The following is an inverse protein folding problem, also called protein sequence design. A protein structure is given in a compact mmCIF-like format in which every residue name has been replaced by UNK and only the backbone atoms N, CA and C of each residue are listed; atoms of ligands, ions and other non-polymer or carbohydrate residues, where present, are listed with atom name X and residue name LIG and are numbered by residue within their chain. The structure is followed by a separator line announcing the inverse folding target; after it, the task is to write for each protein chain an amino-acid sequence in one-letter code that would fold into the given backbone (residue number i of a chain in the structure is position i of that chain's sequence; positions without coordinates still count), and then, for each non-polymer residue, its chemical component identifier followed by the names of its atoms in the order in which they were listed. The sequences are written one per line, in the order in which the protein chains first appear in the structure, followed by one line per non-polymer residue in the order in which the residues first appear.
data_IF_309055805746
#
_entry.id   IF_309055805746
#
_cell.length_a   1.000
_cell.length_b   1.000
_cell.length_c   1.000
_cell.angle_alpha   90.00
_cell.angle_beta   90.00
_cell.angle_gamma   90.00
#
_symmetry.space_group_name_H-M   'P 1'
#
loop_
_entity.id
_entity.type
_entity.pdbx_description
1 polymer ?
#
# COMPACT_ATOMS: atom_id res chain seq x y z
N UNK A 1 -2.19 -7.58 -3.68
CA UNK A 1 -2.04 -6.24 -2.91
C UNK A 1 -2.20 -5.55 -3.59
N UNK A 2 -2.83 -4.48 -2.56
CA UNK A 2 -2.84 -3.32 -3.27
C UNK A 2 -2.56 -1.66 -2.41
N UNK A 3 -2.00 -0.91 -2.65
CA UNK A 3 -1.52 0.00 -2.45
C UNK A 3 -2.00 1.59 -2.54
N UNK A 4 -2.12 2.27 -1.58
CA UNK A 4 -2.77 4.05 -1.79
C UNK A 4 -2.53 4.72 -0.56
N UNK A 5 -2.27 6.23 -0.76
CA UNK A 5 -1.74 6.83 0.04
C UNK A 5 -2.97 7.72 0.58
N UNK A 6 -2.82 8.29 1.79
CA UNK A 6 -3.63 9.31 2.08
C UNK A 6 -2.61 10.76 2.62
N UNK A 7 -3.15 11.50 1.83
CA UNK A 7 -2.41 12.42 1.90
C UNK A 7 -2.98 13.63 2.44
N UNK A 8 -2.52 15.19 2.47
CA UNK A 8 -2.91 16.23 3.43
C UNK A 8 -2.56 17.21 4.19
N UNK A 9 -2.46 18.26 4.23
CA UNK A 9 -2.29 19.36 4.98
C UNK A 9 -2.04 18.45 6.65
N UNK A 10 -1.41 19.69 7.64
CA UNK A 10 -1.79 19.37 9.06
C UNK A 10 -3.41 19.70 9.44
N UNK A 11 -3.89 18.56 10.28
CA UNK A 11 -5.44 18.55 10.92
C UNK A 11 -6.42 18.68 9.22
N UNK A 12 -6.11 17.74 8.37
CA UNK A 12 -6.99 17.53 7.27
C UNK A 12 -8.00 16.64 7.04
N UNK A 13 -8.09 16.24 8.23
CA UNK A 13 -8.78 14.84 7.98
C UNK A 13 -8.31 13.73 8.18
N UNK A 14 -6.95 13.22 7.54
CA UNK A 14 -6.16 12.14 7.09
C UNK A 14 -6.27 10.98 8.06
N UNK A 15 -6.01 11.07 9.34
CA UNK A 15 -6.30 10.10 10.43
C UNK A 15 -7.58 9.25 10.33
N UNK A 16 -8.56 10.13 9.92
CA UNK A 16 -9.89 10.04 10.23
C UNK A 16 -10.52 9.34 9.37
N UNK A 17 -10.12 9.52 8.01
CA UNK A 17 -9.95 9.40 6.43
C UNK A 17 -9.63 7.34 6.58
N UNK A 18 -8.15 7.11 7.41
CA UNK A 18 -7.61 6.09 6.81
C UNK A 18 -8.70 5.52 8.30
N UNK A 19 -9.17 5.80 9.34
CA UNK A 19 -9.75 4.41 10.12
C UNK A 19 -10.94 4.41 9.27
N UNK A 20 -11.73 5.43 8.38
CA UNK A 20 -13.52 4.76 7.95
C UNK A 20 -12.81 3.87 6.85
N UNK A 21 -11.49 4.34 6.03
CA UNK A 21 -11.41 2.93 4.93
C UNK A 21 -10.80 1.98 5.22
N UNK A 22 -10.08 1.89 6.48
CA UNK A 22 -9.46 0.52 6.93
C UNK A 22 -10.62 -0.31 7.51
N UNK A 23 -12.19 0.42 8.32
CA UNK A 23 -13.04 -0.08 8.71
C UNK A 23 -13.59 -0.98 8.14
N UNK A 24 -13.92 -0.39 6.79
CA UNK A 24 -14.80 -0.63 5.61
C UNK A 24 -14.06 -1.89 4.83
N UNK A 25 -12.77 -1.65 4.75
CA UNK A 25 -11.80 -2.59 3.99
C UNK A 25 -12.20 -3.65 4.89
N UNK A 26 -11.61 -4.01 6.10
CA UNK A 26 -11.24 -4.93 7.26
C UNK A 26 -12.73 -5.92 6.79
N UNK A 27 -14.27 -4.54 7.00
CA UNK A 27 -15.85 -5.10 7.30
C UNK A 27 -15.98 -6.53 5.58
N UNK A 28 -15.22 -5.87 4.57
CA UNK A 28 -15.53 -6.51 3.52
C UNK A 28 -14.93 -7.87 3.76
N UNK A 29 -13.84 -7.89 4.23
CA UNK A 29 -12.82 -9.54 5.04
C UNK A 29 -11.54 -9.14 4.02
N UNK A 30 -10.84 -7.96 4.44
CA UNK A 30 -9.84 -7.58 3.58
C UNK A 30 -9.00 -7.90 4.21
N UNK A 31 -7.63 -8.54 4.56
CA UNK A 31 -6.32 -8.09 5.50
C UNK A 31 -6.30 -6.42 5.15
N UNK A 32 -5.42 -5.86 6.11
CA UNK A 32 -5.10 -4.15 5.94
C UNK A 32 -3.70 -4.11 6.62
N UNK A 33 -3.02 -3.91 6.17
CA UNK A 33 -1.53 -3.22 6.72
C UNK A 33 -2.03 -1.28 6.84
N UNK A 34 -1.65 -0.81 7.28
CA UNK A 34 -0.84 0.65 7.41
C UNK A 34 0.70 1.31 7.54
N UNK A 35 1.03 1.81 7.31
CA UNK A 35 2.02 2.39 7.47
C UNK A 35 1.92 4.04 7.57
N UNK A 36 1.96 5.09 8.48
CA UNK A 36 2.49 6.18 9.09
C UNK A 36 3.46 6.89 9.27
N UNK A 37 3.52 7.68 8.17
CA UNK A 37 4.84 8.53 7.46
C UNK A 37 5.22 9.92 8.32
N UNK A 38 5.70 9.82 9.54
CA UNK A 38 6.04 10.84 10.55
C UNK A 38 7.23 11.93 10.34
N UNK A 39 6.86 13.31 10.25
CA UNK A 39 7.77 13.98 9.61
C UNK A 39 8.29 14.74 10.77
N UNK A 40 8.15 14.30 12.59
CA UNK A 40 8.66 14.86 13.43
C UNK A 40 10.31 14.44 13.51
N UNK A 41 11.22 15.68 13.56
CA UNK A 41 12.53 15.04 14.26
C UNK A 41 12.74 14.22 15.39
N UNK A 42 13.56 13.42 15.24
CA UNK A 42 13.85 13.15 16.78
C UNK A 42 12.59 12.26 16.97
N UNK A 43 11.37 11.34 16.09
CA UNK A 43 10.77 10.89 17.29
C UNK A 43 10.80 9.60 16.87
N UNK A 44 10.64 9.17 18.12
CA UNK A 44 10.75 7.16 18.35
C UNK A 44 9.53 6.99 19.04
N UNK A 45 8.96 5.44 18.64
CA UNK A 45 7.95 4.75 19.14
C UNK A 45 8.74 4.35 20.34
N UNK A 46 9.93 3.59 20.72
CA UNK A 46 10.49 3.38 21.74
C UNK A 46 10.89 4.76 22.98
N UNK A 47 10.42 4.39 24.08
CA UNK A 47 10.61 5.20 25.47
C UNK A 47 11.71 4.93 25.72
N UNK A 48 12.91 6.13 26.16
CA UNK A 48 14.16 6.02 27.02
C UNK A 48 13.38 5.38 28.37
N UNK A 49 14.70 4.58 28.20
CA UNK A 49 14.82 3.79 29.32
C UNK A 49 14.74 2.54 29.87
N UNK A 50 13.58 2.09 28.63
CA UNK A 50 13.37 0.64 28.33
C UNK A 50 14.31 -0.41 28.09
N UNK A 51 14.04 -1.74 27.68
CA UNK A 51 15.11 -2.64 27.71
C UNK A 51 15.15 -2.52 26.28
N UNK A 52 14.28 -2.34 25.30
CA UNK A 52 14.45 -2.22 24.01
C UNK A 52 15.58 -0.85 23.41
N UNK A 53 15.00 0.14 24.35
CA UNK A 53 16.02 1.30 23.94
C UNK A 53 17.12 0.98 24.98
N UNK A 54 17.82 0.82 25.33
CA UNK A 54 18.93 0.28 26.63
C UNK A 54 19.56 -0.63 24.97
N UNK A 55 19.13 -1.87 24.32
CA UNK A 55 19.45 -2.64 23.26
C UNK A 55 20.26 -1.78 22.26
N UNK A 56 19.43 -1.17 21.45
CA UNK A 56 19.32 -0.05 20.57
C UNK A 56 20.68 0.78 21.11
N UNK A 57 20.41 1.45 21.98
CA UNK A 57 22.05 2.27 22.21
C UNK A 57 23.33 1.39 22.60
N UNK A 58 22.96 0.10 22.89
CA UNK A 58 24.11 -0.70 22.86
C UNK A 58 24.87 -0.79 21.58
N UNK A 59 24.00 -0.42 20.21
CA UNK A 59 24.44 -1.06 19.03
C UNK A 59 23.58 -1.90 17.71
N UNK A 60 22.54 -2.29 18.39
CA UNK A 60 21.51 -3.17 17.90
C UNK A 60 20.97 -2.41 16.59
N UNK A 61 21.30 -3.36 15.15
CA UNK A 61 20.71 -2.37 14.16
C UNK A 61 18.67 -2.30 14.00
N UNK A 62 18.54 -3.74 14.92
CA UNK A 62 17.17 -4.26 14.36
C UNK A 62 16.60 -4.72 16.52
N UNK A 63 15.72 -4.07 16.47
CA UNK A 63 15.08 -4.72 17.79
C UNK A 63 13.79 -5.32 18.19
N UNK A 64 13.40 -6.22 18.50
CA UNK A 64 12.14 -6.89 18.57
C UNK A 64 12.15 -7.50 19.51
N UNK A 65 10.80 -6.49 20.18
CA UNK A 65 9.88 -6.93 21.35
C UNK A 65 8.94 -7.99 20.96
N UNK A 66 8.47 -8.62 21.58
CA UNK A 66 7.61 -9.78 21.85
C UNK A 66 6.94 -9.74 23.09
N UNK A 67 5.33 -9.68 22.81
CA UNK A 67 4.79 -10.13 24.12
C UNK A 67 3.71 -11.05 23.78
N UNK A 68 2.79 -11.40 24.68
CA UNK A 68 1.59 -12.57 24.52
C UNK A 68 0.43 -12.06 23.52
N UNK A 69 0.80 -10.31 23.36
CA UNK A 69 0.05 -9.92 22.38
C UNK A 69 0.13 -8.83 20.91
N UNK A 70 1.25 -8.91 20.89
CA UNK A 70 2.12 -7.93 20.08
C UNK A 70 3.80 -8.12 19.91
N UNK A 71 4.10 -8.07 18.79
CA UNK A 71 5.13 -8.03 18.38
C UNK A 71 5.65 -6.65 17.40
N UNK A 72 6.57 -5.77 18.31
CA UNK A 72 7.10 -4.85 17.37
C UNK A 72 8.72 -4.65 16.86
N UNK A 73 8.84 -4.57 15.48
CA UNK A 73 10.37 -4.80 15.06
C UNK A 73 10.47 -3.22 15.01
N UNK A 74 11.67 -2.41 15.67
CA UNK A 74 12.17 -1.60 15.44
C UNK A 74 13.51 -1.70 14.46
N UNK A 75 13.66 -0.86 13.76
CA UNK A 75 15.15 -0.38 13.04
C UNK A 75 15.84 0.92 13.27
N UNK A 76 16.84 0.67 12.98
CA UNK A 76 17.59 2.30 13.68
C UNK A 76 17.75 2.98 12.55
N UNK A 77 17.61 3.15 11.28
CA UNK A 77 17.17 3.77 10.18
C UNK A 77 15.91 3.96 9.52
N UNK A 78 16.45 4.84 8.82
CA UNK A 78 14.80 4.89 7.29
C UNK A 78 14.53 4.02 6.00
N UNK A 79 13.64 3.62 6.51
CA UNK A 79 13.58 2.21 5.13
C UNK A 79 12.65 3.15 4.40
N UNK A 80 12.89 2.89 2.83
CA UNK A 80 12.05 3.86 2.03
C UNK A 80 10.56 2.74 1.77
N UNK A 81 9.67 3.48 0.87
CA UNK A 81 8.07 2.55 0.98
C UNK A 81 8.11 1.45 0.36
N UNK A 82 9.08 0.87 -0.77
CA UNK A 82 9.37 -0.63 -1.64
C UNK A 82 9.54 -1.34 -0.44
N UNK A 83 10.64 -0.68 0.19
CA UNK A 83 10.85 -1.83 1.12
C UNK A 83 9.94 -1.87 2.61
N UNK A 84 9.27 -0.89 3.33
CA UNK A 84 8.27 -1.05 3.94
C UNK A 84 6.85 -2.16 2.96
N UNK A 85 6.36 -2.07 2.04
CA UNK A 85 5.54 -2.29 1.54
C UNK A 85 5.70 -3.78 1.60
N UNK A 86 7.33 -4.36 1.09
CA UNK A 86 7.63 -5.45 1.10
C UNK A 86 7.59 -6.56 2.41
N UNK A 87 7.27 -5.91 3.51
CA UNK A 87 7.28 -6.70 4.65
C UNK A 87 5.52 -6.80 4.67
N UNK A 88 4.61 -6.69 3.85
CA UNK A 88 3.19 -7.09 4.16
C UNK A 88 2.82 -7.70 3.41
N UNK A 89 2.40 -9.13 4.13
CA UNK A 89 1.19 -9.41 3.46
C UNK A 89 0.02 -9.68 2.97
N UNK A 90 -0.28 -8.69 2.87
CA UNK A 90 -2.20 -8.40 3.09
C UNK A 90 -2.65 -8.09 1.89
N UNK A 91 -3.56 -8.24 1.88
CA UNK A 91 -4.77 -7.20 0.56
C UNK A 91 -4.54 -6.15 0.41
N UNK A 92 -4.53 -4.97 1.39
CA UNK A 92 -4.25 -3.89 1.12
C UNK A 92 -3.24 -3.25 2.61
N UNK A 93 -2.45 -2.18 1.85
CA UNK A 93 -1.60 -1.02 2.03
C UNK A 93 -2.27 0.24 2.28
N UNK A 94 -2.55 0.94 3.25
CA UNK A 94 -2.81 2.48 3.48
C UNK A 94 -1.76 3.17 4.11
N UNK A 95 -0.99 4.26 3.32
CA UNK A 95 0.04 4.78 3.27
C UNK A 95 -0.67 6.18 3.92
N UNK A 96 -0.58 6.81 5.38
CA UNK A 96 -0.96 7.87 6.13
C UNK A 96 0.17 9.13 5.73
N UNK A 97 0.02 10.20 5.23
CA UNK A 97 1.33 10.83 4.86
C UNK A 97 2.31 10.65 4.39
N UNK A 98 2.21 10.42 3.58
CA UNK A 98 3.48 9.89 2.45
C UNK A 98 2.89 10.38 1.37
N UNK A 99 3.14 11.94 0.97
CA UNK A 99 2.98 12.93 0.19
C UNK A 99 4.27 12.41 -1.09
N UNK A 100 5.42 12.01 -0.86
CA UNK A 100 6.12 11.96 -1.62
C UNK A 100 6.50 10.17 -2.87
N UNK A 101 5.28 9.29 -2.31
CA UNK A 101 5.06 8.32 -2.56
C UNK A 101 4.55 7.77 -3.88
N UNK A 102 4.76 7.55 -4.93
CA UNK A 102 4.18 7.05 -6.06
C UNK A 102 2.89 6.44 -6.39
N UNK A 103 1.84 6.36 -5.52
CA UNK A 103 0.99 5.27 -5.30
C UNK A 103 -0.33 6.57 -5.44
N UNK A 104 -1.49 5.84 -5.86
CA UNK A 104 -2.74 6.62 -6.38
C UNK A 104 -3.31 6.60 -4.75
N UNK A 105 -3.44 7.97 -4.63
CA UNK A 105 -4.28 8.91 -3.46
C UNK A 105 -5.29 9.63 -3.15
N UNK A 106 -5.43 9.47 -1.97
CA UNK A 106 -6.94 10.18 -1.40
C UNK A 106 -5.95 11.41 -0.58
N UNK A 107 -6.87 12.61 -1.28
CA UNK A 107 -6.12 13.94 -0.81
C UNK A 107 -7.24 14.33 0.57
N UNK A 108 -7.11 14.69 1.66
CA UNK A 108 -7.28 15.13 2.64
C UNK A 108 -7.41 16.30 2.49
N UNK A 109 -8.79 17.36 2.34
CA UNK A 109 -8.63 18.51 2.53
C UNK A 109 -9.71 19.59 3.69
N UNK A 110 -9.21 20.82 3.87
CA UNK A 110 -10.70 21.37 4.46
C UNK A 110 -11.32 22.20 3.69
N UNK A 111 -10.30 22.75 2.70
CA UNK A 111 -10.94 23.77 1.93
C UNK A 111 -10.63 23.62 0.61
N UNK A 112 -11.47 24.82 -0.66
CA UNK A 112 -10.67 24.15 -1.71
C UNK A 112 -9.43 24.49 -2.42
N UNK A 113 -8.31 25.75 -1.43
CA UNK A 113 -7.30 26.02 -1.49
C UNK A 113 -6.10 25.10 -1.16
N UNK A 114 -6.87 24.00 0.11
CA UNK A 114 -5.85 22.89 0.56
C UNK A 114 -5.90 21.59 -0.73
N UNK A 115 -6.93 21.25 -1.43
CA UNK A 115 -6.39 20.37 -2.81
C UNK A 115 -5.70 20.86 -3.42
N UNK A 116 -5.90 22.54 -4.10
CA UNK A 116 -4.90 22.80 -4.92
C UNK A 116 -3.08 22.95 -4.18
N UNK A 117 -3.42 22.87 -3.14
CA UNK A 117 -1.67 23.23 -2.47
C UNK A 117 -1.20 21.35 -2.71
N UNK A 118 -2.36 20.63 -2.71
CA UNK A 118 -1.94 18.72 -1.99
C UNK A 118 -2.46 18.16 -3.37
N UNK A 119 -3.14 18.29 -4.12
CA UNK A 119 -3.22 17.31 -5.14
C UNK A 119 -2.19 17.36 -6.44
N UNK A 120 -1.55 16.17 -6.92
CA UNK A 120 -0.66 15.63 -8.26
C UNK A 120 -1.90 14.72 -8.83
N UNK A 121 -0.94 13.92 -9.74
CA UNK A 121 -1.54 13.55 -10.87
C UNK A 121 -1.88 11.97 -10.60
N UNK A 122 -1.53 11.64 -8.99
CA UNK A 122 -1.77 10.48 -8.56
C UNK A 122 -2.89 10.32 -7.95
N UNK A 123 -3.35 11.96 -7.47
CA UNK A 123 -5.34 12.24 -7.01
C UNK A 123 -6.53 11.66 -7.32
N UNK A 124 -6.78 10.56 -6.75
CA UNK A 124 -7.92 10.19 -7.90
C UNK A 124 -9.26 10.49 -7.00
N UNK A 125 -9.21 10.67 -5.94
CA UNK A 125 -10.18 11.33 -4.79
C UNK A 125 -9.91 11.98 -3.95
N UNK A 126 -11.06 13.11 -3.47
CA UNK A 126 -10.57 14.12 -2.45
C UNK A 126 -11.79 13.45 -0.88
N UNK A 127 -10.83 13.86 0.53
CA UNK A 127 -11.96 13.98 1.41
C UNK A 127 -11.69 14.95 2.14
N UNK A 128 -12.28 14.46 3.40
CA UNK A 128 -12.00 15.51 4.41
C UNK A 128 -13.69 16.80 4.18
N UNK A 129 -13.47 17.76 5.24
CA UNK A 129 -14.27 18.40 5.49
C UNK A 129 -14.95 19.41 4.60
N UNK A 130 -14.06 19.57 3.23
CA UNK A 130 -13.64 20.19 2.62
C UNK A 130 -15.48 19.41 1.17
N UNK A 131 -15.98 18.43 1.67
CA UNK A 131 -17.02 17.74 1.19
C UNK A 131 -17.89 18.13 1.88
N UNK A 132 -18.74 18.83 2.36
CA UNK A 132 -19.43 20.01 2.74
C UNK A 132 -19.59 20.92 2.20
N UNK A 133 -18.31 21.15 1.18
CA UNK A 133 -18.42 23.08 0.48
C UNK A 133 -18.88 22.03 -1.18
N UNK A 134 -17.93 21.05 -1.38
CA UNK A 134 -18.03 20.85 -3.17
C UNK A 134 -18.16 19.27 -3.14
N UNK A 135 -18.64 18.92 -4.31
CA UNK A 135 -18.92 17.38 -4.57
C UNK A 135 -17.73 16.81 -5.68
N UNK A 136 -17.12 17.91 -6.45
CA UNK A 136 -16.25 17.07 -7.40
C UNK A 136 -14.95 18.67 -7.42
N UNK A 137 -14.23 18.46 -7.66
CA UNK A 137 -12.46 19.41 -8.07
C UNK A 137 -11.79 18.59 -9.22
N UNK A 138 -11.78 19.77 -10.22
CA UNK A 138 -11.07 19.20 -11.40
C UNK A 138 -11.40 17.81 -12.39
N UNK A 139 -12.76 17.45 -12.04
CA UNK A 139 -13.17 16.30 -12.69
C UNK A 139 -12.72 15.01 -11.64
N UNK A 140 -12.20 15.29 -10.20
CA UNK A 140 -12.32 14.37 -9.55
C UNK A 140 -13.03 14.39 -8.29
N UNK A 141 -13.65 13.16 -7.78
CA UNK A 141 -15.17 13.08 -6.77
C UNK A 141 -14.53 13.86 -5.74
N UNK A 142 -15.11 14.26 -4.89
CA UNK A 142 -14.96 14.62 -3.40
C UNK A 142 -16.04 14.02 -2.36
N UNK A 143 -15.65 13.47 -1.56
CA UNK A 143 -16.47 12.69 -0.45
C UNK A 143 -16.19 12.75 1.00
N UNK A 144 -17.22 12.90 2.12
CA UNK A 144 -16.86 12.67 2.89
C UNK A 144 -16.62 11.15 3.47
N UNK A 145 -15.46 10.55 3.73
CA UNK A 145 -14.87 9.18 4.18
C UNK A 145 -15.88 8.55 5.33
N UNK A 146 -16.36 9.93 6.55
CA UNK A 146 -16.76 9.89 7.51
C UNK A 146 -18.31 9.30 7.35
N UNK A 147 -19.11 9.69 6.43
CA UNK A 147 -20.54 9.55 6.10
C UNK A 147 -20.41 8.13 5.11
N UNK A 148 -19.59 8.00 4.18
CA UNK A 148 -19.45 7.21 3.11
C UNK A 148 -18.30 6.70 2.46
N UNK A 149 -17.67 6.17 3.46
CA UNK A 149 -16.15 5.38 3.46
C UNK A 149 -16.35 4.10 2.66
N UNK A 150 -18.14 3.65 2.09
CA UNK A 150 -18.18 2.72 1.27
C UNK A 150 -18.19 3.25 -0.16
N UNK A 151 -18.67 4.09 -0.40
CA UNK A 151 -18.00 4.61 -1.44
C UNK A 151 -16.61 5.24 -1.79
N UNK A 152 -15.99 6.00 -1.00
CA UNK A 152 -14.97 5.66 -0.81
C UNK A 152 -14.03 4.15 -1.43
N UNK A 153 -14.16 3.31 -0.81
CA UNK A 153 -13.89 1.98 -0.79
C UNK A 153 -14.20 1.50 -2.65
N UNK A 154 -15.06 1.78 -2.58
CA UNK A 154 -15.98 1.37 -4.25
C UNK A 154 -14.58 1.79 -5.39
N UNK A 155 -14.74 3.14 -4.89
CA UNK A 155 -13.92 3.69 -5.87
C UNK A 155 -12.21 3.76 -5.78
N UNK A 156 -11.78 3.38 -4.83
CA UNK A 156 -10.46 2.67 -4.91
C UNK A 156 -10.42 1.49 -5.23
N UNK A 157 -11.25 0.20 -5.27
CA UNK A 157 -11.42 -0.57 -5.61
C UNK A 157 -10.95 -0.78 -7.18
N UNK A 158 -11.92 0.06 -7.72
CA UNK A 158 -11.86 0.31 -9.29
C UNK A 158 -10.73 0.47 -9.69
N UNK A 159 -10.12 1.50 -9.19
CA UNK A 159 -9.19 2.84 -9.76
C UNK A 159 -7.81 2.36 -9.58
N UNK A 160 -7.62 1.41 -8.50
CA UNK A 160 -6.09 0.83 -7.81
C UNK A 160 -6.13 -0.62 -7.98
N UNK A 161 -5.20 -0.96 -8.91
CA UNK A 161 -4.66 -1.97 -9.81
C UNK A 161 -4.08 -2.69 -8.63
N UNK A 162 -4.32 -4.29 -8.86
CA UNK A 162 -2.74 -5.12 -7.48
C UNK A 162 -1.96 -4.57 -8.20
N UNK A 163 -1.27 -4.50 -7.21
CA UNK A 163 0.47 -4.55 -6.76
C UNK A 163 1.16 -6.16 -6.80
N UNK A 164 1.85 -7.01 -7.61
CA UNK A 164 2.31 -7.80 -7.20
C UNK A 164 3.34 -7.61 -5.78
N UNK A 165 3.01 -8.42 -4.75
CA UNK A 165 3.41 -8.09 -3.41
C UNK A 165 5.05 -9.02 -3.17
N UNK A 166 5.39 -8.17 -2.77
CA UNK A 166 6.95 -9.23 -2.28
C UNK A 166 6.91 -10.44 -1.95
N UNK A 167 5.64 -10.71 -1.37
CA UNK A 167 4.98 -12.57 -0.57
C UNK A 167 4.12 -13.01 -1.62
N UNK A 168 4.19 -12.69 -2.53
CA UNK A 168 3.62 -13.94 -3.75
C UNK A 168 4.60 -14.41 -3.98
N UNK A 169 4.42 -15.59 -3.18
CA UNK A 169 5.40 -16.69 -3.81
C UNK A 169 4.63 -17.26 -5.34
N UNK A 170 5.65 -17.13 -6.39
CA UNK A 170 5.15 -17.94 -7.45
C UNK A 170 5.86 -19.10 -7.51
N UNK A 171 5.17 -20.40 -7.57
CA UNK A 171 5.71 -21.29 -8.31
C UNK A 171 5.69 -21.49 -9.72
N UNK A 172 6.84 -21.48 -10.32
CA UNK A 172 7.10 -20.99 -11.49
C UNK A 172 7.94 -22.24 -12.20
N UNK A 173 7.29 -22.63 -13.16
CA UNK A 173 8.01 -23.96 -13.73
C UNK A 173 7.83 -23.65 -15.32
N UNK A 174 9.07 -24.06 -16.03
CA UNK A 174 9.19 -23.62 -17.01
C UNK A 174 9.78 -25.11 -17.87
N UNK A 175 9.37 -25.35 -18.39
CA UNK A 175 9.43 -26.59 -19.89
C UNK A 175 10.00 -26.21 -20.87
N UNK A 176 11.15 -26.77 -21.52
CA UNK A 176 12.10 -26.82 -23.12
C UNK A 176 11.52 -28.32 -23.87
N UNK A 177 11.11 -28.69 -24.90
CA UNK A 177 10.46 -29.92 -25.49
C UNK A 177 10.12 -30.64 -24.30
N UNK A 178 9.56 -30.47 -23.42
CA UNK A 178 8.69 -31.55 -22.35
C UNK A 178 9.92 -31.57 -21.17
N UNK A 179 10.43 -31.55 -20.90
CA UNK A 179 12.01 -31.55 -19.85
C UNK A 179 11.21 -29.86 -19.13
N UNK A 180 11.65 -30.19 -17.69
CA UNK A 180 11.52 -29.21 -16.65
C UNK A 180 12.74 -28.57 -16.63
N UNK A 181 12.85 -27.34 -16.51
CA UNK A 181 14.17 -26.36 -16.53
C UNK A 181 14.25 -26.12 -15.00
N UNK A 182 15.13 -26.60 -14.52
CA UNK A 182 15.68 -25.97 -13.38
C UNK A 182 15.48 -24.74 -12.73
N UNK A 183 14.85 -23.94 -12.09
CA UNK A 183 15.07 -22.50 -11.89
C UNK A 183 15.33 -22.29 -10.40
N UNK A 184 16.42 -21.22 -10.34
CA UNK A 184 16.13 -20.80 -8.72
C UNK A 184 15.41 -20.31 -8.59
N UNK A 185 15.00 -19.91 -7.11
CA UNK A 185 13.87 -18.60 -6.49
C UNK A 185 14.01 -17.07 -7.07
N UNK A 186 15.44 -16.61 -7.26
CA UNK A 186 15.01 -15.10 -8.05
C UNK A 186 14.79 -15.76 -9.26
N UNK A 187 14.76 -16.69 -10.40
CA UNK A 187 14.41 -16.59 -11.74
C UNK A 187 12.60 -17.33 -11.81
N UNK A 188 12.23 -17.78 -10.79
CA UNK A 188 11.03 -18.11 -10.59
C UNK A 188 10.50 -17.43 -10.32
N UNK A 189 10.67 -16.12 -9.57
CA UNK A 189 10.17 -14.93 -9.30
C UNK A 189 10.41 -13.41 -10.17
N UNK A 190 11.19 -13.84 -10.80
CA UNK A 190 11.53 -12.78 -12.38
C UNK A 190 10.42 -13.30 -13.11
N UNK A 191 10.73 -14.72 -13.23
CA UNK A 191 9.70 -15.09 -15.03
C UNK A 191 8.17 -14.79 -14.40
N UNK A 192 7.59 -14.84 -13.40
CA UNK A 192 6.63 -15.03 -12.98
C UNK A 192 6.06 -13.75 -12.81
N UNK A 193 6.96 -12.38 -12.28
CA UNK A 193 6.51 -10.85 -12.56
C UNK A 193 6.47 -10.66 -14.21
N UNK A 194 7.51 -10.88 -14.44
CA UNK A 194 7.72 -10.84 -16.04
C UNK A 194 6.05 -11.16 -17.01
N UNK A 195 5.74 -11.92 -17.17
CA UNK A 195 4.45 -12.57 -17.38
C UNK A 195 3.56 -12.22 -17.03
N UNK A 196 3.42 -11.74 -15.87
CA UNK A 196 2.13 -11.27 -15.04
C UNK A 196 1.85 -9.67 -15.45
N UNK A 197 3.43 -9.08 -15.82
CA UNK A 197 3.12 -7.41 -16.13
C UNK A 197 2.81 -7.36 -17.76
N UNK A 198 2.82 -8.92 -18.42
CA UNK A 198 2.81 -8.61 -19.69
C UNK A 198 0.98 -8.65 -19.83
N UNK A 199 0.83 -9.72 -19.19
CA UNK A 199 -0.68 -9.61 -19.29
C UNK A 199 -1.50 -8.51 -18.83
N UNK A 200 -1.26 -7.98 -17.83
CA UNK A 200 -1.86 -6.76 -17.04
C UNK A 200 -2.15 -5.86 -18.50
N UNK A 201 -1.15 -5.65 -18.88
CA UNK A 201 -1.48 -4.80 -20.23
C UNK A 201 -2.83 -5.48 -20.92
N UNK A 202 -2.85 -6.37 -21.13
CA UNK A 202 -3.87 -6.58 -22.59
C UNK A 202 -4.94 -6.59 -21.88
N UNK A 203 -5.87 -5.41 -22.59
CA UNK A 203 -6.96 -4.84 -22.31
C UNK A 203 -8.32 -5.82 -21.64
N UNK A 204 -8.17 -7.05 -21.99
CA UNK A 204 -9.43 -7.91 -22.10
C UNK A 204 -8.83 -9.01 -20.67
N UNK A 205 -7.81 -9.13 -20.19
CA UNK A 205 -7.46 -10.32 -19.34
C UNK A 205 -8.15 -9.70 -17.29
N UNK A 206 -9.30 -10.41 -17.40
CA UNK A 206 -9.53 -10.97 -16.31
C UNK A 206 -7.99 -11.72 -15.84
N UNK A 207 -7.24 -11.46 -15.40
CA UNK A 207 -6.24 -12.20 -15.06
C UNK A 207 -6.25 -12.06 -13.45
N UNK A 208 -6.85 -12.69 -12.79
CA UNK A 208 -6.92 -12.63 -11.41
C UNK A 208 -7.59 -14.36 -11.08
N UNK A 209 -6.80 -15.34 -12.22
CA UNK A 209 -6.61 -16.35 -11.68
C UNK A 209 -5.21 -17.04 -11.01
N UNK A 210 -5.49 -17.93 -10.25
CA UNK A 210 -4.83 -18.35 -9.44
C UNK A 210 -4.11 -19.43 -9.83
N UNK A 211 -4.09 -19.58 -11.35
CA UNK A 211 -3.16 -19.96 -12.28
C UNK A 211 -2.96 -19.39 -13.83
N UNK A 212 -1.76 -19.25 -14.21
CA UNK A 212 -1.28 -18.86 -15.87
C UNK A 212 -0.44 -20.21 -16.21
N UNK A 213 -0.70 -20.28 -17.70
CA UNK A 213 -0.06 -20.91 -18.45
C UNK A 213 -0.04 -20.29 -19.79
N UNK A 214 1.47 -20.83 -20.04
CA UNK A 214 1.69 -19.83 -21.16
C UNK A 214 2.52 -20.97 -22.29
N UNK A 215 2.12 -21.45 -23.19
CA UNK A 215 2.52 -22.28 -24.30
C UNK A 215 3.13 -21.68 -25.45
N UNK A 216 4.78 -21.91 -25.94
CA UNK A 216 5.59 -21.06 -26.68
C UNK A 216 6.31 -22.08 -27.89
N UNK A 217 5.55 -22.29 -29.21
CA UNK A 217 6.11 -23.24 -29.97
C UNK A 217 7.12 -22.25 -31.27
N UNK A 218 8.19 -23.03 -31.54
CA UNK A 218 8.53 -22.62 -32.49
C UNK A 218 8.62 -23.28 -33.65
N UNK A 219 8.26 -22.97 -34.74
CA UNK A 219 8.23 -23.77 -36.12
C UNK A 219 9.15 -23.61 -36.82
#
# INVERSE_FOLDING_TARGET
MRVMAVSGLHHSGKTTTVEHVVRELAGRGYSVGTVKSIHKEGFSIDTVGTNTHRHRMAGASIVTAVSDCETAVMMTRRANYEEIISWYDTDWVVLEGAKDAPYPRIVCARTVGDIEACSDEHTFLICGPVAEEVDTWGGIPVVDARSRAREVVDMAEKQIPHVASAGDRFETAVHIDGEQVALNPFTQDFVARTVLGMLSALKDSSAHGHEVKIEIRRF
#
